data_IF_673214188131
#
_entry.id   IF_673214188131
#
_cell.length_a   1.000
_cell.length_b   1.000
_cell.length_c   1.000
_cell.angle_alpha   90.00
_cell.angle_beta   90.00
_cell.angle_gamma   90.00
#
_symmetry.space_group_name_H-M   'P 1'
#
loop_
_entity.id
_entity.type
_entity.pdbx_description
1 polymer ?
#
# COMPACT_ATOMS: atom_id res chain seq x y z
N UNK A 1 -15.61 0.79 -8.15
CA UNK A 1 -16.18 1.12 -7.16
C UNK A 1 -15.31 2.53 -6.53
N UNK A 2 -15.13 3.87 -6.36
CA UNK A 2 -14.69 4.54 -5.79
C UNK A 2 -14.41 4.67 -4.17
N UNK A 3 -13.87 4.93 -3.20
CA UNK A 3 -13.46 4.97 -1.94
C UNK A 3 -14.04 6.90 -1.93
N UNK A 4 -15.11 6.99 -0.88
CA UNK A 4 -15.54 7.94 -0.50
C UNK A 4 -14.69 8.59 0.46
N UNK A 5 -14.58 10.21 0.75
CA UNK A 5 -13.53 10.77 1.57
C UNK A 5 -13.46 10.26 3.06
N UNK A 6 -14.58 10.12 3.40
CA UNK A 6 -14.83 9.35 4.63
C UNK A 6 -14.35 8.04 4.83
N UNK A 7 -14.52 7.51 3.73
CA UNK A 7 -13.72 5.51 3.57
C UNK A 7 -12.14 6.21 3.49
N UNK A 8 -11.87 6.91 3.00
CA UNK A 8 -10.16 7.29 2.52
C UNK A 8 -9.79 7.45 4.03
N UNK A 9 -10.41 8.68 5.04
CA UNK A 9 -10.52 9.45 6.10
C UNK A 9 -9.70 7.81 6.97
N UNK A 10 -10.85 7.48 7.13
CA UNK A 10 -10.89 5.97 8.32
C UNK A 10 -9.58 5.01 8.00
N UNK A 11 -9.59 4.69 6.55
CA UNK A 11 -8.45 3.61 6.02
C UNK A 11 -7.20 4.04 6.26
N UNK A 12 -6.65 5.56 6.04
CA UNK A 12 -5.27 6.51 6.75
C UNK A 12 -5.72 6.29 8.22
N UNK A 13 -6.74 6.55 8.86
CA UNK A 13 -6.26 6.15 10.44
C UNK A 13 -5.92 4.89 10.83
N UNK A 14 -6.42 3.72 10.17
CA UNK A 14 -5.85 2.19 10.43
C UNK A 14 -4.69 2.19 9.69
N UNK A 15 -4.19 2.54 8.22
CA UNK A 15 -3.17 2.13 7.71
C UNK A 15 -1.57 2.86 9.06
N UNK A 16 -1.52 4.41 9.61
CA UNK A 16 -0.93 5.21 10.97
C UNK A 16 -0.51 3.77 11.39
N UNK A 17 -1.17 3.37 12.07
CA UNK A 17 -0.76 1.59 12.62
C UNK A 17 0.05 0.97 12.48
N UNK A 18 -0.31 0.85 10.69
CA UNK A 18 0.52 -0.53 10.31
C UNK A 18 2.04 -0.02 10.40
N UNK A 19 2.71 -1.35 9.91
CA UNK A 19 4.42 -1.58 9.36
C UNK A 19 3.97 -1.44 8.00
N UNK A 20 5.23 -0.38 7.25
CA UNK A 20 5.44 -0.58 6.01
C UNK A 20 5.44 -2.30 5.26
N UNK A 21 4.39 -2.99 4.94
CA UNK A 21 5.15 -4.50 3.58
C UNK A 21 5.67 -4.09 2.77
N UNK A 22 5.27 -3.20 1.92
CA UNK A 22 6.57 -2.52 0.72
C UNK A 22 7.25 -1.39 0.90
N UNK A 23 8.76 -1.78 0.49
CA UNK A 23 9.55 -0.85 0.36
C UNK A 23 9.77 -0.43 -1.23
N UNK A 24 9.57 1.02 -1.53
CA UNK A 24 10.06 0.94 -2.90
C UNK A 24 11.39 1.98 -3.13
N UNK A 25 12.70 1.16 -3.48
CA UNK A 25 14.00 1.98 -3.08
C UNK A 25 13.81 2.78 -4.62
N UNK A 26 15.71 2.96 -4.94
CA UNK A 26 16.04 3.66 -5.88
C UNK A 26 15.62 3.37 -7.35
N UNK A 27 15.11 2.10 -7.78
CA UNK A 27 14.63 1.48 -8.67
C UNK A 27 13.68 1.56 -9.36
N UNK A 28 12.57 2.07 -8.36
CA UNK A 28 11.25 2.15 -8.31
C UNK A 28 10.11 1.16 -8.42
N UNK A 29 9.29 1.41 -9.99
CA UNK A 29 8.64 0.55 -9.72
C UNK A 29 8.87 -0.83 -10.87
N UNK A 30 9.56 -1.87 -10.55
CA UNK A 30 10.00 -2.93 -10.92
C UNK A 30 7.87 -3.71 -11.30
N UNK A 31 8.50 -4.82 -12.66
CA UNK A 31 7.27 -6.10 -12.78
C UNK A 31 7.15 -6.54 -11.64
N UNK A 32 7.96 -7.01 -11.16
CA UNK A 32 7.85 -7.81 -9.61
C UNK A 32 7.31 -7.14 -9.05
N UNK A 33 7.86 -6.18 -8.40
CA UNK A 33 7.06 -5.32 -7.68
C UNK A 33 6.24 -5.21 -7.42
N UNK A 34 4.92 -5.22 -8.87
CA UNK A 34 4.34 -4.77 -9.20
C UNK A 34 3.20 -6.35 -8.62
N UNK A 35 3.60 -7.60 -9.22
CA UNK A 35 3.00 -8.76 -8.99
C UNK A 35 2.85 -8.99 -7.28
N UNK A 36 4.04 -9.00 -6.71
CA UNK A 36 4.38 -9.16 -5.08
C UNK A 36 2.97 -7.69 -4.43
N UNK A 37 2.74 -6.64 -5.15
CA UNK A 37 1.89 -5.13 -4.40
C UNK A 37 0.19 -6.16 -4.83
N UNK A 38 -0.21 -6.66 -6.11
CA UNK A 38 -1.29 -7.38 -5.98
C UNK A 38 -1.33 -8.67 -5.53
N UNK A 39 -0.52 -9.52 -5.28
CA UNK A 39 -0.40 -10.36 -4.15
C UNK A 39 -0.87 -9.87 -2.63
N UNK A 40 0.05 -8.88 -2.76
CA UNK A 40 0.29 -8.64 -0.42
C UNK A 40 -1.22 -7.99 -0.61
N UNK A 41 -1.88 -6.81 -1.75
CA UNK A 41 -3.07 -6.25 -1.22
C UNK A 41 -4.02 -7.80 -1.42
N UNK A 42 -3.93 -8.25 -2.32
CA UNK A 42 -5.02 -9.21 -2.14
C UNK A 42 -5.04 -10.29 -0.75
N UNK A 43 -4.26 -10.34 0.01
CA UNK A 43 -4.15 -10.57 1.21
C UNK A 43 -4.41 -10.13 2.43
N UNK A 44 -4.41 -8.63 2.12
CA UNK A 44 -4.00 -7.76 3.46
C UNK A 44 -5.34 -6.57 3.52
N UNK A 45 -6.03 -6.70 2.05
CA UNK A 45 -7.24 -5.76 1.70
C UNK A 45 -6.55 -3.89 1.80
N UNK A 46 -5.85 -3.87 2.74
CA UNK A 46 -4.99 -2.39 3.36
C UNK A 46 -3.52 -2.72 3.23
N UNK A 47 -2.51 -1.69 2.52
CA UNK A 47 -1.28 -2.26 2.27
C UNK A 47 -0.58 -1.15 3.19
N UNK A 48 0.57 -0.78 3.68
CA UNK A 48 1.08 0.68 3.62
C UNK A 48 2.21 0.67 3.08
N UNK A 49 2.77 1.36 2.27
CA UNK A 49 3.90 1.32 1.27
C UNK A 49 4.79 2.24 1.56
N UNK A 50 5.77 1.85 2.04
CA UNK A 50 6.90 3.29 1.82
C UNK A 50 7.86 3.59 1.03
N UNK A 51 7.65 5.11 0.56
CA UNK A 51 8.22 5.46 -0.46
C UNK A 51 9.72 5.68 0.00
N UNK A 52 11.43 5.52 -0.08
CA UNK A 52 12.33 5.82 0.21
C UNK A 52 12.84 6.39 -0.75
N UNK A 53 12.65 6.74 -2.00
CA UNK A 53 13.14 8.09 -3.42
C UNK A 53 13.69 9.58 -2.19
#
# INVERSE_FOLDING_TARGET
>A
MALSMQQKKYLRGIAHHLKPVIIIGQYGLSEGLMNELNSTLDHHELIKIKIAA
#
